data_IF_221485828487
#
_entry.id   IF_221485828487
#
_cell.length_a   1.000
_cell.length_b   1.000
_cell.length_c   1.000
_cell.angle_alpha   90.00
_cell.angle_beta   90.00
_cell.angle_gamma   90.00
#
_symmetry.space_group_name_H-M   'P 1'
#
loop_
_entity.id
_entity.type
_entity.pdbx_description
1 polymer ?
#
# COMPACT_ATOMS: atom_id res chain seq x y z
N UNK A 1 -17.19 -0.71 1.90
CA UNK A 1 -16.61 0.06 0.91
C UNK A 1 -16.02 -1.02 -0.02
N UNK A 2 -15.79 -1.02 -1.21
CA UNK A 2 -15.54 -2.67 -2.24
C UNK A 2 -13.85 -2.25 -2.46
N UNK A 3 -13.05 -3.39 -2.59
CA UNK A 3 -11.74 -2.87 -2.80
C UNK A 3 -11.29 -1.99 -4.06
N UNK A 4 -12.28 -2.00 -4.90
CA UNK A 4 -12.29 -1.47 -5.58
C UNK A 4 -12.14 -0.01 -5.82
N UNK A 5 -11.95 1.00 -4.39
CA UNK A 5 -11.98 1.90 -4.09
C UNK A 5 -10.47 2.40 -3.38
N UNK A 6 -9.68 1.01 -3.19
CA UNK A 6 -8.43 1.23 -2.83
C UNK A 6 -7.17 1.89 -3.66
N UNK A 7 -6.25 2.44 -3.35
CA UNK A 7 -5.19 3.02 -3.80
C UNK A 7 -4.09 1.97 -4.54
N UNK A 8 -3.73 1.73 -5.91
CA UNK A 8 -3.34 1.11 -6.40
C UNK A 8 -1.12 1.29 -6.06
N UNK A 9 -0.92 2.24 -5.31
CA UNK A 9 0.24 2.71 -4.89
C UNK A 9 0.02 3.69 -4.04
N UNK A 10 0.51 3.30 -2.68
CA UNK A 10 0.87 4.24 -1.13
C UNK A 10 2.51 4.45 -1.31
N UNK A 11 2.51 6.05 -1.30
CA UNK A 11 3.73 6.47 -0.94
C UNK A 11 4.00 6.39 0.64
N UNK A 12 5.00 6.08 1.45
CA UNK A 12 5.25 6.27 2.51
C UNK A 12 6.01 7.05 3.07
N UNK A 13 5.72 8.18 3.89
CA UNK A 13 6.82 9.39 4.01
C UNK A 13 7.83 9.11 4.39
N UNK A 14 8.95 9.82 4.45
CA UNK A 14 10.63 9.61 4.74
C UNK A 14 10.56 9.14 5.88
N UNK A 15 9.69 9.28 7.07
CA UNK A 15 10.50 8.43 8.50
C UNK A 15 10.82 9.14 9.39
N UNK A 16 11.61 10.18 8.86
CA UNK A 16 12.56 10.81 9.55
C UNK A 16 13.06 12.36 9.26
N UNK A 17 11.55 13.11 8.84
CA UNK A 17 11.19 14.40 8.38
C UNK A 17 11.46 15.44 9.86
N UNK A 18 12.17 16.12 9.65
CA UNK A 18 12.45 17.56 10.38
C UNK A 18 11.86 18.34 9.77
N UNK A 19 11.97 19.77 10.79
CA UNK A 19 10.98 20.87 9.94
C UNK A 19 11.69 21.28 8.77
N UNK A 20 12.69 21.55 8.85
CA UNK A 20 13.71 22.64 7.76
C UNK A 20 13.56 21.24 6.69
N UNK A 21 13.36 19.78 6.78
CA UNK A 21 13.05 19.02 5.82
C UNK A 21 11.67 19.05 5.07
N UNK A 22 10.48 19.96 6.14
CA UNK A 22 9.45 19.88 5.14
C UNK A 22 9.70 20.34 4.17
N UNK A 23 9.87 21.31 3.68
CA UNK A 23 9.50 22.40 2.68
C UNK A 23 10.26 21.55 1.40
N UNK A 24 11.14 20.78 1.35
CA UNK A 24 11.92 20.25 0.26
C UNK A 24 11.22 18.39 0.22
N UNK A 25 10.43 18.42 1.12
CA UNK A 25 9.82 16.87 0.32
C UNK A 25 8.29 17.21 0.49
N UNK A 26 8.05 18.40 0.44
CA UNK A 26 6.86 19.28 -0.13
C UNK A 26 6.51 19.20 -1.65
N UNK A 27 8.00 20.19 -1.68
CA UNK A 27 8.51 20.18 -3.42
C UNK A 27 8.54 18.44 -4.17
N UNK A 28 9.01 17.27 -3.45
CA UNK A 28 9.50 16.19 -4.06
C UNK A 28 7.81 15.31 -4.18
N UNK A 29 7.21 15.73 -2.77
CA UNK A 29 5.63 15.22 -3.37
C UNK A 29 5.10 16.03 -4.43
N UNK A 30 4.96 17.33 -4.71
CA UNK A 30 4.24 18.05 -5.94
C UNK A 30 4.79 17.15 -7.27
N UNK A 31 6.42 16.73 -7.44
CA UNK A 31 6.63 15.69 -8.65
C UNK A 31 5.92 14.75 -8.40
N UNK A 32 5.78 13.46 -7.17
CA UNK A 32 5.31 12.26 -7.63
C UNK A 32 3.66 12.38 -7.80
N UNK A 33 2.96 13.49 -7.52
CA UNK A 33 1.68 13.88 -7.66
C UNK A 33 1.60 14.00 -9.41
N UNK A 34 2.72 14.62 -9.77
CA UNK A 34 2.44 15.12 -10.94
C UNK A 34 2.74 13.68 -12.04
N UNK A 35 3.52 12.78 -11.50
CA UNK A 35 3.29 11.63 -11.79
C UNK A 35 1.99 10.24 -11.73
N UNK A 36 0.88 11.29 -11.25
CA UNK A 36 -0.35 10.53 -10.59
C UNK A 36 -0.24 9.96 -9.26
N UNK A 37 0.13 10.26 -8.59
CA UNK A 37 0.06 9.18 -7.59
C UNK A 37 -1.00 9.45 -6.38
N UNK A 38 -1.78 8.25 -6.04
CA UNK A 38 -2.67 8.35 -5.68
C UNK A 38 -2.97 8.46 -3.77
N UNK A 39 -1.99 7.99 -3.31
CA UNK A 39 -2.38 8.10 -1.59
C UNK A 39 -0.96 8.22 -1.11
N UNK A 40 -0.54 8.67 0.17
CA UNK A 40 0.33 9.07 0.59
C UNK A 40 -0.10 8.57 2.30
N UNK A 41 0.19 7.70 2.86
CA UNK A 41 0.71 7.17 4.07
C UNK A 41 2.05 8.40 5.25
N UNK A 42 1.51 8.78 5.72
CA UNK A 42 2.50 9.65 6.56
C UNK A 42 2.58 9.45 8.04
N UNK A 43 3.58 8.54 7.58
CA UNK A 43 4.18 8.05 8.99
C UNK A 43 5.87 8.86 9.79
N UNK A 44 5.47 9.85 10.29
CA UNK A 44 6.56 10.55 11.38
C UNK A 44 7.11 10.48 12.49
N UNK A 45 7.26 9.08 13.16
CA UNK A 45 7.38 8.84 14.15
C UNK A 45 7.94 9.23 15.43
N UNK A 46 8.90 10.29 15.00
CA UNK A 46 9.18 11.49 15.84
C UNK A 46 8.22 13.01 16.03
N UNK A 47 7.71 12.99 15.47
CA UNK A 47 6.81 14.19 15.45
C UNK A 47 5.48 14.38 16.59
N UNK A 48 5.29 14.84 17.42
CA UNK A 48 4.26 15.22 18.49
C UNK A 48 2.66 15.08 17.66
N UNK A 49 1.72 15.63 18.30
CA UNK A 49 0.64 15.31 17.79
C UNK A 49 -0.16 16.61 17.29
N UNK A 50 0.27 17.87 17.93
CA UNK A 50 0.30 18.88 17.31
C UNK A 50 0.65 19.19 15.87
N UNK A 51 2.18 19.34 16.12
CA UNK A 51 3.04 19.85 14.74
C UNK A 51 3.17 18.37 13.49
N UNK A 52 2.37 17.37 14.26
CA UNK A 52 1.91 16.37 13.20
C UNK A 52 0.72 16.32 12.26
N UNK A 53 -0.33 17.00 13.28
CA UNK A 53 -1.65 17.64 12.71
C UNK A 53 -0.86 18.81 11.74
N UNK A 54 -0.55 19.16 11.90
CA UNK A 54 -0.24 20.89 10.90
C UNK A 54 0.71 19.97 9.76
N UNK A 55 1.42 19.09 10.08
CA UNK A 55 1.88 18.68 8.71
C UNK A 55 0.91 17.62 7.63
N UNK A 56 0.70 17.32 8.71
CA UNK A 56 -0.87 16.58 7.67
C UNK A 56 -1.66 17.29 7.04
N UNK A 57 -2.04 18.65 7.46
CA UNK A 57 -2.46 19.33 7.12
C UNK A 57 -1.95 20.20 5.74
N UNK A 58 -0.71 20.09 5.58
CA UNK A 58 0.14 20.87 4.95
C UNK A 58 0.06 19.79 3.31
N UNK A 59 0.63 18.67 4.06
CA UNK A 59 0.64 17.55 3.04
C UNK A 59 -0.73 17.01 2.25
N UNK A 60 -2.16 17.32 3.12
CA UNK A 60 -3.26 16.89 2.58
C UNK A 60 -3.60 18.51 1.32
N UNK A 61 -3.21 19.49 1.64
CA UNK A 61 -3.17 20.68 1.11
C UNK A 61 -2.66 20.12 -0.72
N UNK A 62 -1.43 19.45 -0.62
CA UNK A 62 -0.84 19.57 -1.89
C UNK A 62 -1.64 17.96 -2.50
N UNK A 63 -2.23 17.14 -1.75
CA UNK A 63 -2.95 15.58 -2.39
C UNK A 63 -4.22 16.63 -3.04
N UNK A 64 -4.75 17.05 -2.05
CA UNK A 64 -6.27 17.30 -2.63
C UNK A 64 -6.91 17.90 -4.17
N UNK A 65 -5.91 18.91 -4.45
CA UNK A 65 -6.10 18.91 -5.75
C UNK A 65 -5.93 17.80 -6.63
N UNK A 66 -5.18 16.87 -6.70
CA UNK A 66 -4.55 16.01 -7.75
C UNK A 66 -5.67 14.55 -7.01
N UNK A 67 -6.97 15.06 -6.11
CA UNK A 67 -7.55 13.77 -5.69
C UNK A 67 -6.84 13.12 -5.03
N UNK A 68 -5.65 12.76 -4.45
CA UNK A 68 -4.94 11.92 -4.20
C UNK A 68 -5.34 11.53 -2.39
N UNK A 69 -4.86 10.72 -1.84
CA UNK A 69 -5.80 10.47 0.07
C UNK A 69 -4.63 10.74 0.54
N UNK A 70 -4.91 11.35 1.99
CA UNK A 70 -4.01 11.37 2.87
C UNK A 70 -4.48 10.17 3.72
N UNK A 71 -3.39 9.71 4.46
CA UNK A 71 -2.90 8.68 5.56
C UNK A 71 -2.47 8.53 7.08
N UNK A 72 -2.84 8.31 8.08
CA UNK A 72 -1.68 8.59 9.11
C UNK A 72 -1.39 7.60 9.66
N UNK A 73 -0.23 6.85 9.86
CA UNK A 73 0.47 6.33 10.80
C UNK A 73 -0.04 6.34 12.28
N UNK A 74 -0.42 5.47 12.46
CA UNK A 74 -0.99 5.30 14.44
C UNK A 74 -1.85 6.66 14.84
N UNK A 75 -2.17 7.26 14.37
CA UNK A 75 -2.47 8.73 14.46
C UNK A 75 -4.74 8.58 14.29
N UNK A 76 -5.02 7.73 15.21
CA UNK A 76 -6.43 8.18 14.77
C UNK A 76 -7.43 8.94 15.21
N UNK A 77 -6.50 9.51 16.15
CA UNK A 77 -7.37 10.66 16.90
C UNK A 77 -7.40 11.82 16.33
N UNK A 78 -6.32 11.96 15.06
CA UNK A 78 -5.88 13.10 13.99
C UNK A 78 -6.99 12.93 12.75
N UNK A 79 -7.65 12.18 12.94
CA UNK A 79 -7.99 11.16 11.20
C UNK A 79 -9.12 12.56 10.70
N UNK A 80 -10.30 13.02 11.65
CA UNK A 80 -11.01 14.06 11.44
C UNK A 80 -10.21 15.13 11.05
N UNK A 81 -9.23 15.94 12.09
CA UNK A 81 -8.99 17.41 12.26
C UNK A 81 -7.83 17.69 10.83
N UNK A 82 -7.17 16.23 10.37
CA UNK A 82 -6.41 16.76 9.23
C UNK A 82 -7.27 16.32 7.66
N UNK A 83 -8.43 16.17 8.29
CA UNK A 83 -9.17 15.38 6.73
C UNK A 83 -8.71 14.03 5.99
N UNK A 84 -7.67 12.89 6.90
CA UNK A 84 -7.36 12.42 6.30
C UNK A 84 -8.53 11.11 5.68
N UNK A 85 -8.27 10.18 4.92
CA UNK A 85 -8.89 9.34 4.05
C UNK A 85 -8.99 7.74 5.03
N UNK A 86 -7.92 7.86 6.02
CA UNK A 86 -7.83 6.89 7.42
C UNK A 86 -6.61 6.37 7.94
N UNK A 87 -6.00 5.40 8.55
CA UNK A 87 -5.63 5.32 9.37
C UNK A 87 -5.18 4.11 9.01
N UNK A 88 -3.30 3.78 9.36
CA UNK A 88 -3.05 2.41 9.03
C UNK A 88 -2.08 2.41 10.69
N UNK A 89 -2.17 0.67 11.00
CA UNK A 89 -2.01 0.83 12.15
C UNK A 89 -0.51 -0.51 11.80
N UNK A 90 0.46 -0.06 12.72
CA UNK A 90 1.85 -0.84 12.90
C UNK A 90 1.47 -2.05 14.03
N UNK A 91 2.15 -3.22 13.75
CA UNK A 91 2.37 -4.11 14.89
C UNK A 91 2.38 -4.01 16.14
N UNK A 92 2.46 -2.84 17.01
CA UNK A 92 2.86 -2.56 18.52
C UNK A 92 0.82 -1.58 18.74
N UNK A 93 0.51 -1.44 17.63
CA UNK A 93 -0.78 -0.32 17.55
C UNK A 93 -1.79 -0.67 18.71
N UNK A 94 -2.41 0.07 18.40
CA UNK A 94 -4.36 -0.68 19.66
C UNK A 94 -5.36 -1.45 18.28
N UNK A 95 -5.24 -2.78 19.00
CA UNK A 95 -6.08 -3.61 18.06
C UNK A 95 -7.24 -2.98 17.11
N UNK A 96 -6.76 -3.32 16.22
CA UNK A 96 -8.38 -2.24 15.00
C UNK A 96 -9.87 -2.85 15.57
N UNK A 97 -10.32 -3.45 16.57
CA UNK A 97 -11.42 -3.80 16.93
C UNK A 97 -11.23 -2.09 17.87
N UNK A 98 -10.57 -1.54 18.85
CA UNK A 98 -10.41 -0.48 19.30
C UNK A 98 -10.72 0.79 18.70
N UNK A 99 -9.71 0.64 17.64
CA UNK A 99 -9.42 2.09 16.59
C UNK A 99 -10.80 2.05 15.71
N UNK A 100 -11.40 1.04 15.22
CA UNK A 100 -12.67 1.52 13.94
C UNK A 100 -13.69 1.86 14.75
N UNK A 101 -14.00 2.05 16.03
CA UNK A 101 -15.09 3.17 16.83
C UNK A 101 -14.39 4.63 16.85
N UNK A 102 -13.56 5.17 16.61
CA UNK A 102 -12.93 6.37 16.87
C UNK A 102 -12.81 6.61 15.51
N UNK A 103 -12.88 6.21 14.37
CA UNK A 103 -12.54 6.48 13.08
C UNK A 103 -14.37 7.22 12.27
N UNK A 104 -13.89 8.16 11.61
CA UNK A 104 -15.65 8.39 10.93
C UNK A 104 -15.84 7.67 9.91
N UNK A 105 -17.08 7.84 9.79
CA UNK A 105 -17.56 6.02 8.73
C UNK A 105 -17.01 6.63 7.39
N UNK A 106 -16.91 5.23 6.81
CA UNK A 106 -15.64 5.42 5.39
C UNK A 106 -14.39 5.70 5.58
N UNK A 107 -14.04 5.57 6.55
CA UNK A 107 -12.55 5.65 6.95
C UNK A 107 -11.75 4.55 6.82
N UNK A 108 -10.61 4.41 5.61
CA UNK A 108 -10.13 3.06 5.81
C UNK A 108 -8.95 2.78 7.04
N UNK A 109 -9.06 1.47 7.36
CA UNK A 109 -8.17 1.26 8.56
C UNK A 109 -7.14 0.24 7.96
N UNK A 110 -5.85 0.34 7.69
CA UNK A 110 -4.95 -0.85 7.43
C UNK A 110 -3.94 -1.40 8.36
N UNK A 111 -3.79 -2.46 8.26
CA UNK A 111 -2.58 -2.97 8.99
C UNK A 111 -1.76 -3.64 8.58
N UNK A 112 -0.51 -3.33 9.55
CA UNK A 112 0.56 -3.85 9.22
C UNK A 112 1.13 -5.34 9.53
N UNK A 113 1.24 -6.71 8.53
CA UNK A 113 1.36 -7.92 8.87
C UNK A 113 3.00 -8.09 8.92
N UNK A 114 3.60 -9.40 9.21
CA UNK A 114 4.84 -9.77 9.15
C UNK A 114 4.60 -11.31 8.66
N UNK A 115 5.34 -11.89 8.13
CA UNK A 115 5.67 -13.87 8.13
C UNK A 115 5.69 -14.47 9.29
N UNK A 116 5.66 -14.08 10.29
CA UNK A 116 5.65 -14.61 11.43
C UNK A 116 4.62 -14.62 12.27
N UNK A 117 3.16 -13.68 11.99
CA UNK A 117 2.52 -13.08 11.79
C UNK A 117 1.44 -14.13 11.63
N UNK A 118 1.36 -14.99 10.56
CA UNK A 118 0.77 -15.91 9.28
C UNK A 118 -0.73 -16.36 10.34
N UNK A 119 -0.55 -17.02 11.46
CA UNK A 119 -1.98 -17.38 11.94
C UNK A 119 -2.77 -16.84 11.84
N UNK A 120 -2.58 -15.34 12.18
CA UNK A 120 -3.65 -13.97 12.86
C UNK A 120 -4.11 -13.10 11.37
N UNK A 121 -3.78 -13.21 10.35
CA UNK A 121 -4.29 -12.12 9.23
C UNK A 121 -5.82 -13.00 8.57
N UNK A 122 -5.87 -14.13 8.62
CA UNK A 122 -7.19 -14.38 8.29
C UNK A 122 -8.45 -14.55 9.33
N UNK A 123 -8.03 -13.41 9.97
CA UNK A 123 -8.94 -13.68 11.10
C UNK A 123 -9.39 -11.85 11.92
N UNK A 124 -8.25 -11.07 11.38
CA UNK A 124 -8.20 -9.72 11.74
C UNK A 124 -9.56 -9.11 11.24
N UNK A 125 -10.77 -9.25 12.21
CA UNK A 125 -11.95 -8.55 11.98
C UNK A 125 -11.31 -7.18 11.76
N UNK A 126 -12.73 -6.33 11.44
CA UNK A 126 -12.59 -4.63 10.98
C UNK A 126 -10.96 -4.13 10.73
N UNK A 127 -10.62 -4.73 9.60
CA UNK A 127 -9.98 -4.24 9.00
C UNK A 127 -9.72 -4.02 7.23
N UNK A 128 -9.31 -3.17 6.70
CA UNK A 128 -10.23 -2.56 5.06
C UNK A 128 -8.73 -3.23 4.28
N UNK A 129 -7.49 -3.29 4.49
CA UNK A 129 -6.37 -3.76 4.03
C UNK A 129 -5.37 -4.05 5.02
N UNK A 130 -4.36 -4.90 4.51
CA UNK A 130 -3.10 -4.79 4.66
C UNK A 130 -1.58 -4.92 4.18
N UNK A 131 -0.97 -4.41 4.85
CA UNK A 131 0.63 -4.13 4.02
C UNK A 131 1.32 -5.98 4.64
N UNK A 132 1.97 -6.13 3.90
CA UNK A 132 2.46 -7.68 3.78
C UNK A 132 3.90 -7.07 3.26
N UNK A 133 4.75 -7.50 4.41
CA UNK A 133 6.48 -6.97 4.36
C UNK A 133 7.45 -7.81 5.26
N UNK A 134 9.05 -7.56 5.22
CA UNK A 134 9.28 -6.94 3.92
C UNK A 134 9.14 -7.89 2.65
N UNK A 135 8.87 -7.88 1.92
CA UNK A 135 9.24 -8.56 0.26
C UNK A 135 10.60 -8.75 0.15
N UNK A 136 11.60 -7.88 -0.30
CA UNK A 136 12.82 -7.56 -0.46
C UNK A 136 13.98 -7.07 0.75
N UNK A 137 14.91 -7.37 0.67
CA UNK A 137 15.89 -6.76 1.75
C UNK A 137 15.51 -5.75 1.60
N UNK A 138 15.44 -4.84 3.38
CA UNK A 138 15.67 -3.24 3.16
C UNK A 138 15.82 -2.65 4.18
N UNK A 139 16.98 -1.47 3.91
CA UNK A 139 17.53 -1.14 5.24
C UNK A 139 16.88 -0.78 6.46
N UNK A 140 15.82 -0.29 6.13
CA UNK A 140 15.02 -0.14 7.23
C UNK A 140 14.69 -0.78 8.17
N UNK A 141 14.72 -1.98 7.81
CA UNK A 141 14.49 -3.74 8.50
C UNK A 141 15.34 -4.51 8.61
N UNK A 142 16.86 -4.12 8.59
CA UNK A 142 18.00 -4.87 8.38
C UNK A 142 18.31 -5.47 9.63
N UNK A 143 18.63 -6.62 9.94
CA UNK A 143 18.48 -7.69 11.42
C UNK A 143 17.26 -7.48 12.04
N UNK A 144 16.05 -7.66 11.48
CA UNK A 144 14.79 -8.18 12.59
C UNK A 144 13.99 -8.70 11.95
N UNK A 145 13.94 -8.49 10.23
CA UNK A 145 13.11 -9.48 9.63
C UNK A 145 13.61 -9.29 8.34
N UNK A 146 13.28 -11.14 8.18
CA UNK A 146 14.13 -11.63 6.71
C UNK A 146 12.95 -11.58 5.50
N UNK A 147 13.56 -10.93 4.57
CA UNK A 147 12.66 -10.93 3.04
C UNK A 147 12.00 -11.93 2.69
N UNK A 148 11.02 -12.08 2.63
CA UNK A 148 9.49 -13.16 2.46
C UNK A 148 9.50 -13.76 0.87
N UNK A 149 9.28 -12.91 0.34
CA UNK A 149 9.93 -12.74 -1.45
C UNK A 149 8.31 -12.89 -1.66
N UNK A 150 8.37 -12.87 -3.01
CA UNK A 150 6.83 -13.23 -4.02
C UNK A 150 6.47 -14.60 -4.12
N UNK A 151 6.56 -15.32 -3.73
CA UNK A 151 6.06 -16.81 -3.51
C UNK A 151 4.96 -16.33 -2.20
N UNK A 152 5.69 -15.87 -0.97
CA UNK A 152 5.33 -16.05 0.39
C UNK A 152 3.96 -14.49 -0.34
N UNK A 153 4.15 -13.82 -1.01
CA UNK A 153 2.98 -12.85 -0.94
C UNK A 153 2.03 -13.10 -1.60
N UNK A 154 2.48 -13.95 -2.92
CA UNK A 154 1.23 -14.79 -4.05
C UNK A 154 0.42 -15.85 -2.76
N UNK A 155 1.11 -16.38 -2.24
CA UNK A 155 0.48 -17.53 -0.95
C UNK A 155 -0.72 -16.77 -0.41
N UNK A 156 0.36 -15.23 0.62
CA UNK A 156 -0.86 -14.90 1.25
C UNK A 156 -1.92 -13.67 0.78
N UNK A 157 -1.49 -13.38 -0.51
CA UNK A 157 -2.68 -12.75 -1.21
C UNK A 157 -4.09 -13.82 -1.31
N UNK A 158 -3.67 -15.04 -2.16
CA UNK A 158 -4.68 -15.87 -2.11
C UNK A 158 -5.32 -16.65 -0.94
N UNK A 159 -4.87 -16.31 0.69
CA UNK A 159 -5.25 -16.72 1.94
C UNK A 159 -6.10 -15.65 2.49
N UNK A 160 -5.48 -14.34 1.92
CA UNK A 160 -6.29 -13.30 2.64
C UNK A 160 -7.46 -12.85 2.36
N UNK A 161 -8.62 -13.14 3.45
CA UNK A 161 -9.85 -11.94 2.96
C UNK A 161 -9.86 -10.45 2.75
N UNK A 162 -8.72 -9.91 3.10
CA UNK A 162 -8.69 -8.31 2.74
C UNK A 162 -8.12 -8.07 1.77
N UNK A 163 -7.47 -7.21 0.93
CA UNK A 163 -6.77 -6.49 0.01
C UNK A 163 -5.35 -6.56 0.94
N UNK A 164 -4.36 -7.26 -0.24
CA UNK A 164 -2.97 -7.11 0.48
C UNK A 164 -1.86 -6.04 -0.69
N UNK A 165 -1.19 -5.23 0.03
CA UNK A 165 -0.41 -4.44 -0.18
C UNK A 165 1.09 -5.37 -0.23
N UNK A 166 1.82 -5.14 -1.34
CA UNK A 166 3.74 -5.68 -1.04
C UNK A 166 4.44 -4.20 -0.81
N UNK A 167 4.76 -4.04 0.54
CA UNK A 167 6.07 -3.12 1.26
C UNK A 167 7.43 -4.12 1.43
N UNK A 168 8.58 -3.48 1.42
CA UNK A 168 9.72 -3.56 1.78
C UNK A 168 10.64 -3.80 0.58
N UNK A 169 11.66 -3.15 0.37
CA UNK A 169 12.57 -3.56 -0.91
C UNK A 169 11.96 -2.85 -2.46
N UNK A 170 10.88 -3.12 -2.73
CA UNK A 170 9.95 -2.95 -3.75
C UNK A 170 10.87 -1.95 -4.45
N UNK A 171 11.26 -1.98 -5.49
CA UNK A 171 11.94 -0.85 -6.37
C UNK A 171 11.38 -1.19 -8.06
N UNK A 172 12.14 -0.41 -9.13
CA UNK A 172 11.74 -0.37 -10.53
C UNK A 172 12.15 -1.91 -11.17
N UNK A 173 13.04 -2.30 -10.90
CA UNK A 173 13.96 -3.62 -11.27
C UNK A 173 13.10 -4.80 -10.63
N UNK A 174 12.45 -4.66 -9.24
CA UNK A 174 11.89 -6.18 -8.99
C UNK A 174 10.03 -5.77 -8.94
N UNK A 175 9.40 -4.52 -9.75
CA UNK A 175 7.99 -4.22 -9.54
C UNK A 175 6.98 -5.21 -10.34
N UNK A 176 7.81 -5.77 -11.25
CA UNK A 176 6.94 -6.76 -12.69
C UNK A 176 6.53 -8.05 -11.79
N UNK A 177 7.43 -8.44 -10.72
CA UNK A 177 7.24 -9.75 -10.05
C UNK A 177 6.53 -9.67 -8.81
N UNK A 178 6.82 -8.77 -8.33
CA UNK A 178 5.45 -8.15 -7.44
C UNK A 178 4.37 -8.18 -8.27
N UNK A 179 4.06 -7.39 -8.63
CA UNK A 179 2.81 -7.22 -9.87
C UNK A 179 2.05 -8.45 -9.97
N UNK A 180 3.21 -9.73 -10.21
CA UNK A 180 2.66 -11.08 -10.55
C UNK A 180 2.25 -11.66 -9.84
N UNK A 181 2.73 -11.53 -8.36
CA UNK A 181 2.15 -12.22 -6.90
C UNK A 181 0.40 -11.39 -7.26
N UNK A 182 0.25 -10.66 -7.55
CA UNK A 182 -1.56 -10.21 -7.58
C UNK A 182 -1.72 -9.35 -6.13
N UNK A 183 -0.76 -8.71 -5.41
CA UNK A 183 -1.34 -7.66 -4.08
C UNK A 183 -2.42 -6.56 -5.19
N UNK A 184 -3.14 -5.75 -4.22
CA UNK A 184 -4.13 -4.93 -4.56
C UNK A 184 -3.30 -3.96 -4.84
N UNK A 185 -1.96 -3.35 -3.99
CA UNK A 185 -1.02 -1.97 -4.42
C UNK A 185 0.57 -2.62 -3.64
N UNK A 186 1.33 -1.86 -4.13
CA UNK A 186 2.86 -1.85 -3.30
C UNK A 186 2.89 -0.50 -2.74
N UNK A 187 3.91 -0.55 -1.82
CA UNK A 187 3.92 0.52 -1.08
C UNK A 187 5.33 0.91 -1.15
N UNK A 188 5.55 2.12 -1.32
CA UNK A 188 6.76 3.26 -2.09
C UNK A 188 7.88 3.82 -1.24
N UNK A 189 8.81 3.80 -0.40
CA UNK A 189 9.44 4.99 0.37
C UNK A 189 10.92 5.05 -0.22
N UNK A 190 11.63 4.44 -0.27
CA UNK A 190 13.29 4.89 -0.51
C UNK A 190 13.47 4.78 -2.17
N UNK A 191 12.54 4.19 -2.45
CA UNK A 191 12.62 4.23 -4.35
C UNK A 191 11.96 5.16 -4.87
N UNK A 192 10.77 5.73 -3.85
CA UNK A 192 10.30 7.17 -4.68
C UNK A 192 11.01 8.32 -4.42
N UNK A 193 11.36 8.52 -2.68
CA UNK A 193 12.00 9.26 -2.43
C UNK A 193 13.63 9.73 -2.78
N UNK A 194 14.03 8.80 -2.84
CA UNK A 194 15.35 8.70 -3.35
C UNK A 194 15.81 8.85 -4.98
N UNK A 195 14.23 8.81 -5.49
CA UNK A 195 14.79 9.42 -7.31
C UNK A 195 14.57 10.56 -7.23
N UNK A 196 15.70 10.88 -8.64
CA UNK A 196 15.72 12.54 -8.97
C UNK A 196 14.34 12.68 -9.50
N UNK A 197 13.51 11.58 -10.13
CA UNK A 197 12.54 12.30 -11.03
C UNK A 197 11.22 10.91 -10.14
N UNK A 198 10.67 12.16 -8.81
CA UNK A 198 9.13 10.77 -8.46
C UNK A 198 8.29 10.56 -9.05
N UNK A 199 7.70 11.46 -10.57
CA UNK A 199 7.01 12.04 -11.43
C UNK A 199 7.21 10.45 -12.12
N UNK A 200 8.33 9.83 -12.70
CA UNK A 200 8.48 8.79 -13.67
C UNK A 200 8.63 7.28 -12.94
N UNK A 201 8.71 7.44 -11.49
CA UNK A 201 8.31 6.28 -10.36
C UNK A 201 7.43 6.25 -10.18
N UNK A 202 6.41 6.71 -10.24
CA UNK A 202 4.76 6.51 -9.85
C UNK A 202 4.25 6.59 -11.20
N UNK A 203 5.19 6.74 -12.13
CA UNK A 203 4.12 6.36 -13.92
C UNK A 203 4.76 5.02 -14.02
N UNK A 204 5.67 4.78 -14.05
CA UNK A 204 6.24 3.35 -13.73
C UNK A 204 5.17 2.72 -13.25
N UNK A 205 4.95 2.73 -11.92
CA UNK A 205 4.61 1.38 -10.80
C UNK A 205 3.63 1.30 -11.49
N UNK A 206 2.30 2.61 -11.76
CA UNK A 206 1.21 2.28 -12.34
C UNK A 206 0.87 1.67 -13.56
N UNK A 207 1.82 2.09 -14.42
CA UNK A 207 1.79 1.45 -15.94
C UNK A 207 2.37 0.01 -15.67
N UNK A 208 3.01 -0.56 -14.69
CA UNK A 208 3.16 -2.31 -14.77
C UNK A 208 2.02 -2.83 -14.37
N UNK A 209 0.85 -2.23 -13.22
CA UNK A 209 -0.13 -2.82 -12.65
C UNK A 209 -1.24 -2.51 -13.50
N UNK A 210 -1.34 -1.98 -14.38
CA UNK A 210 -2.45 -1.73 -15.75
C UNK A 210 -1.96 -3.19 -16.65
N UNK A 211 -0.68 -3.07 -16.56
CA UNK A 211 0.37 -4.27 -18.13
C UNK A 211 0.02 -5.78 -17.40
N UNK A 212 0.35 -5.43 -16.07
CA UNK A 212 0.00 -6.90 -15.66
C UNK A 212 -1.30 -7.76 -15.55
N UNK A 213 -2.20 -6.47 -15.40
CA UNK A 213 -3.94 -6.75 -15.21
C UNK A 213 -4.87 -7.26 -16.34
N UNK A 214 -3.84 -6.51 -17.43
CA UNK A 214 -4.50 -7.06 -18.68
C UNK A 214 -3.80 -8.22 -18.95
N UNK A 215 -2.78 -8.38 -18.72
CA UNK A 215 -2.16 -9.99 -19.21
C UNK A 215 -2.83 -11.00 -18.10
N UNK A 216 -3.47 -10.88 -17.40
CA UNK A 216 -4.10 -11.86 -16.29
C UNK A 216 -5.45 -12.14 -17.19
N UNK A 217 -6.39 -10.93 -17.63
CA UNK A 217 -7.65 -11.15 -17.77
C UNK A 217 -7.65 -11.76 -19.62
N UNK A 218 -6.33 -11.45 -20.13
CA UNK A 218 -6.46 -12.41 -21.22
C UNK A 218 -5.41 -13.56 -21.20
N UNK A 219 -5.47 -14.16 -19.96
CA UNK A 219 -5.28 -15.54 -19.88
C UNK A 219 -6.23 -16.56 -19.65
N UNK A 220 -7.03 -15.85 -18.69
CA UNK A 220 -8.21 -16.64 -18.08
C UNK A 220 -9.03 -16.39 -18.86
N UNK A 221 -9.32 -15.49 -20.00
CA UNK A 221 -10.24 -15.44 -21.46
C UNK A 221 -9.77 -16.95 -21.89
N UNK A 222 -8.75 -17.22 -22.29
CA UNK A 222 -8.23 -18.68 -22.83
C UNK A 222 -7.86 -19.51 -22.15
N UNK A 223 -7.86 -19.72 -20.84
CA UNK A 223 -7.75 -20.67 -20.27
C UNK A 223 -9.71 -21.28 -20.03
N UNK A 224 -10.57 -20.61 -20.10
CA UNK A 224 -12.05 -20.93 -20.28
C UNK A 224 -12.49 -21.22 -21.62
N UNK A 225 -11.85 -20.80 -22.31
CA UNK A 225 -12.14 -21.82 -23.91
C UNK A 225 -11.59 -22.87 -23.97
N UNK A 226 -10.73 -23.62 -23.19
CA UNK A 226 -10.07 -24.70 -23.35
C UNK A 226 -11.02 -25.89 -22.76
N UNK A 227 -11.82 -25.20 -21.49
CA UNK A 227 -12.41 -26.52 -20.95
C UNK A 227 -13.71 -27.07 -21.29
N UNK A 228 -13.90 -26.19 -22.41
CA UNK A 228 -15.43 -26.19 -23.35
C UNK A 228 -15.27 -27.73 -24.29
N UNK A 229 -14.05 -27.69 -24.62
CA UNK A 229 -14.33 -28.83 -25.11
C UNK A 229 -14.20 -30.50 -24.23
N UNK A 230 -15.21 -30.67 -24.73
CA UNK A 230 -15.69 -32.28 -24.09
C UNK A 230 -15.26 -32.90 -25.31
N UNK A 231 -14.61 -34.05 -25.08
CA UNK A 231 -14.65 -35.25 -26.26
C UNK A 231 -16.36 -36.00 -25.65
N UNK A 232 -17.52 -35.90 -26.35
CA UNK A 232 -18.33 -36.96 -26.30
C UNK A 232 -17.69 -37.35 -27.32
N UNK A 233 -18.04 -39.37 -26.43
CA UNK A 233 -18.34 -40.52 -26.58
C UNK A 233 -17.92 -40.53 -28.18
N UNK A 234 -16.59 -42.12 -28.25
CA UNK A 234 -17.18 -43.01 -29.20
C UNK A 234 -16.91 -44.19 -27.93
N UNK A 235 -17.84 -45.25 -27.46
CA UNK A 235 -18.15 -46.50 -27.13
C UNK A 235 -19.17 -47.16 -27.84
N UNK A 236 -19.42 -47.60 -28.59
CA UNK A 236 -19.95 -48.48 -29.51
C UNK A 236 -20.74 -48.55 -30.65
#
# INVERSE_FOLDING_TARGET
>A
MTADSLPRLIALSPGDLTEEGVGPFLRQLDHALAGGLPALLLREPGWEAGPLLELARNVGAHLRPHGASLLLHDAPHLVAAAQAAGVHLGFRSLPPERVRPMLPAGCWLGLSTHASDAPQVAEVADVDYVFFSPIYATPSKAGWLEPVGTQALAERVQASAVPVFALGGVNSDNLGEVWQAGPQGVVLRSALWGSRHPDRVVQSCLSACLSTQARLSTQDSRGASDRSRNPMDESR
#
